data_IF_066223727208
#
_entry.id   IF_066223727208
#
_cell.length_a   1.000
_cell.length_b   1.000
_cell.length_c   1.000
_cell.angle_alpha   90.00
_cell.angle_beta   90.00
_cell.angle_gamma   90.00
#
_symmetry.space_group_name_H-M   'P 1'
#
loop_
_entity.id
_entity.type
_entity.pdbx_description
1 polymer ?
#
# COMPACT_ATOMS: atom_id res chain seq x y z
N UNK A 1 -3.46 13.72 -7.80
CA UNK A 1 -3.51 12.51 -7.59
C UNK A 1 -4.67 12.12 -6.58
N UNK A 2 -5.15 10.97 -6.64
CA UNK A 2 -5.97 10.29 -5.45
C UNK A 2 -5.90 8.88 -5.05
N UNK A 3 -4.81 8.77 -4.17
CA UNK A 3 -4.85 7.43 -3.58
C UNK A 3 -5.66 6.88 -2.19
N UNK A 4 -6.32 6.28 -2.36
CA UNK A 4 -7.03 5.65 -1.18
C UNK A 4 -6.76 4.78 -0.81
N UNK A 5 -6.51 4.31 0.46
CA UNK A 5 -6.85 2.64 1.32
C UNK A 5 -7.81 2.33 2.24
N UNK A 6 -7.90 1.16 2.04
CA UNK A 6 -8.92 0.60 3.23
C UNK A 6 -8.70 -0.71 3.71
N UNK A 7 -8.83 -1.13 5.33
CA UNK A 7 -8.56 -2.05 5.46
C UNK A 7 -9.47 -3.11 6.47
N UNK A 8 -9.68 -4.28 5.61
CA UNK A 8 -10.81 -5.12 6.16
C UNK A 8 -10.23 -6.11 7.46
N UNK A 9 -10.83 -5.44 8.42
CA UNK A 9 -9.91 -5.98 9.78
C UNK A 9 -9.98 -7.40 10.05
N UNK A 10 -11.70 -8.12 9.58
CA UNK A 10 -12.27 -9.52 9.23
C UNK A 10 -11.12 -10.00 8.87
N UNK A 11 -10.31 -9.87 7.46
CA UNK A 11 -9.82 -11.03 6.64
C UNK A 11 -8.00 -10.19 6.77
N UNK A 12 -7.56 -9.17 7.46
CA UNK A 12 -6.41 -8.59 7.59
C UNK A 12 -6.08 -8.30 6.09
N UNK A 13 -6.28 -7.93 5.37
CA UNK A 13 -6.35 -7.38 3.68
C UNK A 13 -6.81 -5.56 3.77
N UNK A 14 -5.09 -5.35 3.27
CA UNK A 14 -4.90 -3.75 3.20
C UNK A 14 -5.12 -3.79 1.54
N UNK A 15 -5.94 -2.86 0.93
CA UNK A 15 -5.84 -2.21 0.12
C UNK A 15 -5.59 -0.93 -0.37
N UNK A 16 -4.99 -0.72 -1.32
CA UNK A 16 -4.94 0.65 -1.59
C UNK A 16 -4.69 0.59 -3.10
N UNK A 17 -5.40 1.76 -3.24
CA UNK A 17 -5.97 2.61 -4.72
C UNK A 17 -5.39 3.69 -5.13
N UNK A 18 -4.47 3.55 -6.13
CA UNK A 18 -4.60 4.85 -7.10
C UNK A 18 -5.94 4.85 -7.79
N UNK A 19 -5.53 6.08 -9.17
CA UNK A 19 -6.33 7.06 -9.86
C UNK A 19 -5.83 6.49 -11.40
N UNK A 20 -6.22 7.20 -12.01
CA UNK A 20 -6.06 6.86 -13.95
C UNK A 20 -4.69 8.10 -14.08
N UNK A 21 -4.34 8.60 -12.90
CA UNK A 21 -3.33 9.62 -13.06
C UNK A 21 -1.41 8.88 -12.84
N UNK A 22 -0.87 9.67 -12.86
CA UNK A 22 0.39 9.09 -12.14
C UNK A 22 0.27 8.83 -11.20
N UNK A 23 0.36 8.03 -10.27
CA UNK A 23 0.52 7.38 -8.84
C UNK A 23 2.13 7.13 -7.91
N UNK A 24 2.49 7.49 -7.19
CA UNK A 24 3.06 7.48 -6.09
C UNK A 24 2.81 7.01 -5.39
N UNK A 25 2.69 5.33 -4.62
CA UNK A 25 2.30 4.88 -3.53
C UNK A 25 3.47 4.17 -3.18
N UNK A 26 3.73 4.59 -1.45
CA UNK A 26 4.61 3.53 -0.49
C UNK A 26 4.12 3.18 0.43
N UNK A 27 4.06 2.06 0.39
CA UNK A 27 3.95 1.34 1.74
C UNK A 27 5.59 1.05 2.58
N UNK A 28 5.02 1.49 4.22
CA UNK A 28 6.22 1.00 4.76
C UNK A 28 5.02 0.69 6.21
N UNK A 29 6.34 0.51 7.22
CA UNK A 29 5.71 0.76 8.81
C UNK A 29 7.28 1.36 9.15
N UNK A 30 6.33 1.46 10.59
CA UNK A 30 6.95 2.58 11.70
C UNK A 30 7.40 1.10 12.85
N UNK A 31 8.26 1.53 13.50
CA UNK A 31 9.17 0.79 14.63
C UNK A 31 8.27 -0.05 15.58
N UNK A 32 6.84 0.68 15.86
CA UNK A 32 5.96 -0.37 16.18
C UNK A 32 5.53 -1.11 15.32
N UNK A 33 5.29 -1.16 14.35
CA UNK A 33 4.45 -1.99 13.65
C UNK A 33 3.21 -1.46 12.37
N UNK A 34 2.78 -0.13 12.79
CA UNK A 34 1.79 0.17 12.22
C UNK A 34 1.96 0.58 10.38
N UNK A 35 1.71 0.00 9.79
CA UNK A 35 2.09 0.13 8.60
C UNK A 35 1.07 1.42 8.01
N UNK A 36 1.91 2.12 6.98
CA UNK A 36 1.43 3.84 6.52
C UNK A 36 1.67 3.34 5.35
N UNK A 37 1.06 4.19 4.44
CA UNK A 37 0.82 4.65 2.68
C UNK A 37 1.08 5.76 2.76
N UNK A 38 2.31 6.22 1.65
CA UNK A 38 2.72 6.98 1.76
C UNK A 38 3.33 8.20 3.21
N UNK A 39 4.05 7.73 3.82
CA UNK A 39 4.37 7.78 5.46
C UNK A 39 3.44 8.96 5.98
N UNK A 40 2.20 7.88 5.99
CA UNK A 40 0.67 8.16 6.61
C UNK A 40 0.19 9.61 5.77
N UNK A 41 0.62 10.10 4.92
CA UNK A 41 -0.42 11.23 4.12
C UNK A 41 -1.62 10.45 3.74
N UNK A 42 -1.94 9.13 3.33
CA UNK A 42 -3.14 8.41 3.41
C UNK A 42 -3.69 7.90 4.24
N UNK A 43 -5.09 8.77 4.96
CA UNK A 43 -5.23 7.89 5.70
C UNK A 43 -6.07 6.50 5.47
N UNK A 44 -5.86 5.42 6.47
CA UNK A 44 -6.63 4.16 6.00
C UNK A 44 -7.83 4.15 6.72
N UNK A 45 -8.86 3.70 5.87
CA UNK A 45 -10.44 3.65 6.26
C UNK A 45 -10.47 2.21 6.96
N UNK A 46 -11.25 2.19 7.66
CA UNK A 46 -11.85 0.58 8.21
C UNK A 46 -10.75 -0.25 9.61
N UNK A 47 -10.03 0.57 9.76
CA UNK A 47 -9.31 0.61 10.99
C UNK A 47 -7.76 1.16 10.71
N UNK A 48 -6.83 -0.05 11.63
CA UNK A 48 -5.42 0.33 12.06
C UNK A 48 -4.37 -0.84 11.48
N UNK A 49 -3.70 -0.96 10.30
CA UNK A 49 -3.30 -2.01 9.88
C UNK A 49 -2.02 -1.85 10.87
N UNK A 50 -1.31 -3.52 10.77
CA UNK A 50 -0.12 -3.28 11.34
C UNK A 50 0.21 -5.00 10.99
N UNK A 51 1.23 -5.11 11.45
CA UNK A 51 2.07 -6.06 10.79
C UNK A 51 1.87 -7.18 11.03
N UNK A 52 0.89 -7.40 12.67
CA UNK A 52 0.38 -8.46 13.67
C UNK A 52 -1.05 -8.72 13.02
N UNK A 53 -1.88 -7.78 12.33
CA UNK A 53 -3.17 -7.74 11.95
C UNK A 53 -3.35 -7.77 10.45
N UNK A 54 -2.43 -7.55 9.65
CA UNK A 54 -2.43 -7.49 8.26
C UNK A 54 -1.94 -8.98 7.54
N UNK A 55 -2.66 -9.60 6.90
CA UNK A 55 -2.14 -10.70 6.22
C UNK A 55 -1.40 -10.53 4.64
N UNK A 56 -2.27 -9.42 4.11
CA UNK A 56 -1.91 -9.64 2.39
C UNK A 56 -2.23 -7.61 2.31
N UNK A 57 -1.32 -7.15 1.65
CA UNK A 57 -1.45 -6.04 1.20
C UNK A 57 -1.52 -5.68 -0.50
N UNK A 58 -2.55 -5.42 -1.18
CA UNK A 58 -2.95 -5.16 -1.85
C UNK A 58 -2.98 -3.60 -2.65
N UNK A 59 -2.15 -3.27 -3.63
CA UNK A 59 -2.02 -2.27 -4.43
C UNK A 59 -2.09 -2.31 -5.56
N UNK A 60 -3.03 -1.66 -5.99
CA UNK A 60 -3.83 -1.25 -7.56
C UNK A 60 -3.42 0.45 -8.03
N UNK A 61 -2.25 0.25 -8.57
CA UNK A 61 -1.87 1.48 -9.41
C UNK A 61 -2.81 2.20 -10.49
N UNK A 62 -3.78 1.32 -11.02
CA UNK A 62 -5.19 1.74 -11.94
C UNK A 62 -4.08 1.97 -13.38
N UNK A 63 -4.51 3.35 -14.34
CA UNK A 63 -4.04 4.06 -15.26
C UNK A 63 -3.16 4.87 -15.06
N UNK A 64 -2.07 5.31 -15.95
CA UNK A 64 -1.24 5.89 -16.08
C UNK A 64 0.26 5.17 -15.25
N UNK A 65 1.28 5.96 -15.44
CA UNK A 65 2.39 5.54 -15.03
C UNK A 65 3.08 5.44 -13.58
N UNK A 66 2.87 4.40 -12.52
CA UNK A 66 2.42 4.22 -11.31
C UNK A 66 4.23 3.61 -10.68
N UNK A 67 4.26 4.67 -9.83
CA UNK A 67 5.40 3.82 -8.65
C UNK A 67 5.20 3.74 -7.59
N UNK A 68 5.10 1.97 -7.25
CA UNK A 68 4.34 1.68 -5.92
C UNK A 68 5.75 0.50 -5.67
N UNK A 69 6.34 1.13 -4.55
CA UNK A 69 7.16 0.31 -3.33
C UNK A 69 6.78 -0.16 -2.35
N UNK A 70 7.41 -1.18 -1.61
CA UNK A 70 7.21 -1.54 -0.62
C UNK A 70 8.31 -1.36 0.00
N UNK A 71 8.71 -0.64 1.22
CA UNK A 71 9.81 -0.09 1.87
C UNK A 71 9.60 -0.75 3.58
N UNK A 72 10.69 -2.00 3.96
CA UNK A 72 10.82 -2.50 4.72
C UNK A 72 12.15 -1.74 5.46
N UNK A 73 12.35 -0.56 5.55
CA UNK A 73 13.34 -0.11 6.46
C UNK A 73 13.43 -0.56 7.38
N UNK A 74 12.39 -0.11 8.88
CA UNK A 74 12.22 -0.33 10.04
C UNK A 74 11.56 -1.79 10.16
N UNK A 75 11.60 -3.16 9.09
CA UNK A 75 11.23 -4.44 9.33
C UNK A 75 10.63 -4.61 8.42
N UNK A 76 10.21 -5.98 8.46
CA UNK A 76 9.43 -6.68 7.76
C UNK A 76 8.12 -6.27 7.18
N UNK A 77 7.52 -6.03 6.17
CA UNK A 77 5.80 -6.06 6.04
C UNK A 77 5.45 -7.49 5.00
N UNK A 78 4.40 -7.14 5.77
CA UNK A 78 3.20 -8.77 4.98
C UNK A 78 3.27 -8.76 3.52
N UNK A 79 2.93 -10.30 3.06
CA UNK A 79 2.94 -10.29 1.57
C UNK A 79 1.77 -9.29 1.34
N UNK A 80 2.76 -8.74 -0.44
CA UNK A 80 2.16 -7.72 -1.00
C UNK A 80 2.04 -7.95 -2.83
N UNK A 81 0.76 -8.18 -2.78
CA UNK A 81 0.17 -8.12 -4.28
C UNK A 81 0.28 -6.65 -4.73
N UNK A 82 1.89 -6.00 -6.23
CA UNK A 82 1.60 -5.30 -6.64
C UNK A 82 1.15 -5.17 -8.25
N UNK A 83 -0.17 -4.38 -8.22
CA UNK A 83 -0.87 -4.06 -9.62
C UNK A 83 -0.60 -3.08 -10.42
N UNK A 84 -0.14 -2.45 -11.31
CA UNK A 84 -0.10 -1.66 -11.52
C UNK A 84 -0.88 -1.17 -12.67
N UNK A 85 -1.52 -2.19 -13.70
CA UNK A 85 -2.40 -1.57 -14.20
C UNK A 85 -1.69 -1.47 -15.79
N UNK A 86 -2.75 -0.15 -16.27
CA UNK A 86 -2.43 0.16 -17.49
C UNK A 86 -1.51 1.03 -17.38
N UNK A 87 0.11 1.51 -18.34
CA UNK A 87 0.85 2.46 -18.11
C UNK A 87 2.52 1.61 -18.16
N UNK A 88 3.24 2.46 -18.41
CA UNK A 88 4.78 2.00 -17.67
C UNK A 88 4.63 1.92 -15.82
N UNK A 89 4.59 0.68 -15.36
CA UNK A 89 5.15 1.12 -13.89
C UNK A 89 5.93 0.23 -13.42
N UNK A 90 6.05 0.99 -12.37
CA UNK A 90 7.73 0.46 -11.51
C UNK A 90 7.09 -0.14 -9.71
N UNK A 91 6.98 -1.32 -10.00
CA UNK A 91 6.47 -2.24 -9.00
C UNK A 91 8.14 -2.62 -8.23
N UNK A 92 7.91 -2.46 -6.72
CA UNK A 92 9.05 -2.74 -6.11
C UNK A 92 8.19 -4.09 -5.17
N UNK A 93 8.72 -4.92 -4.45
CA UNK A 93 8.46 -5.69 -3.64
C UNK A 93 9.39 -5.17 -2.30
N UNK A 94 8.84 -5.64 -1.29
CA UNK A 94 9.83 -5.88 -0.06
C UNK A 94 10.49 -6.65 0.13
#
# INVERSE_FOLDING_TARGET
MAVKASFLAGTGILSVFGDSLDNTITGSRDAAGTILINGGAVAVTGGHPTVANTTLIQVFGQGGNDTITMNEANGALPAANLFGGAGNDTLTGG
#
